data_IF_626347790674
#
_entry.id   IF_626347790674
#
_cell.length_a   1.000
_cell.length_b   1.000
_cell.length_c   1.000
_cell.angle_alpha   90.00
_cell.angle_beta   90.00
_cell.angle_gamma   90.00
#
_symmetry.space_group_name_H-M   'P 1'
#
loop_
_entity.id
_entity.type
_entity.pdbx_description
1 polymer ?
#
# COMPACT_ATOMS: atom_id res chain seq x y z
N UNK A 1 14.43 -11.00 9.03
CA UNK A 1 15.92 -10.60 7.60
C UNK A 1 16.19 -9.86 7.18
N UNK A 2 15.47 -8.97 6.79
CA UNK A 2 16.09 -7.63 5.97
C UNK A 2 16.07 -6.56 7.01
N UNK A 3 15.61 -6.42 8.09
CA UNK A 3 15.99 -5.97 9.36
C UNK A 3 17.35 -6.30 9.41
N UNK A 4 17.75 -7.60 9.97
CA UNK A 4 19.38 -7.97 9.97
C UNK A 4 19.95 -6.90 9.05
N UNK A 5 19.93 -6.87 7.41
CA UNK A 5 20.39 -6.64 6.47
C UNK A 5 20.54 -4.85 6.84
N UNK A 6 19.51 -4.13 7.00
CA UNK A 6 19.52 -2.43 7.18
C UNK A 6 20.45 -2.56 8.64
N UNK A 7 20.34 -2.94 9.68
CA UNK A 7 21.14 -3.08 10.77
C UNK A 7 22.75 -3.06 10.80
N UNK A 8 22.38 -4.01 9.92
CA UNK A 8 24.30 -4.45 8.85
C UNK A 8 24.79 -3.17 8.24
N UNK A 9 24.02 -2.54 7.76
CA UNK A 9 24.26 -1.42 7.17
C UNK A 9 24.43 -0.11 7.79
N UNK A 10 23.46 -0.23 8.35
CA UNK A 10 23.64 1.19 9.51
C UNK A 10 24.86 1.18 10.76
N UNK A 11 25.03 -0.13 11.12
CA UNK A 11 26.13 -0.35 12.10
C UNK A 11 25.23 -0.12 13.49
N UNK A 12 24.30 0.09 13.41
CA UNK A 12 23.82 0.16 14.91
C UNK A 12 21.87 -0.30 14.85
N UNK A 13 21.22 -0.82 15.76
CA UNK A 13 20.05 -0.55 15.27
C UNK A 13 19.36 0.19 16.22
N UNK A 14 17.95 0.49 15.40
CA UNK A 14 17.28 1.56 15.76
C UNK A 14 15.84 1.47 14.80
N UNK A 15 14.72 2.07 15.07
CA UNK A 15 13.61 2.08 15.06
C UNK A 15 13.09 2.44 13.37
N UNK A 16 13.66 1.51 12.64
CA UNK A 16 13.24 1.82 11.23
C UNK A 16 11.91 2.34 10.81
N UNK A 17 10.54 2.42 11.44
CA UNK A 17 9.71 2.58 11.54
C UNK A 17 9.46 4.52 11.63
N UNK A 18 10.51 4.47 12.64
CA UNK A 18 10.21 6.23 12.93
C UNK A 18 11.58 6.53 11.63
N UNK A 19 10.85 7.92 11.38
CA UNK A 19 11.27 8.71 10.07
C UNK A 19 12.56 9.71 10.70
N UNK A 20 12.07 10.20 12.22
CA UNK A 20 13.52 10.53 12.87
C UNK A 20 14.71 10.00 12.76
N UNK A 21 14.63 8.65 13.19
CA UNK A 21 15.67 7.53 13.36
C UNK A 21 16.67 7.26 11.84
N UNK A 22 15.55 7.20 11.41
CA UNK A 22 15.61 6.62 9.74
C UNK A 22 16.76 7.69 9.02
N UNK A 23 15.79 9.24 9.58
CA UNK A 23 16.69 10.21 8.58
C UNK A 23 17.89 10.57 9.31
N UNK A 24 18.24 10.59 10.32
CA UNK A 24 19.51 10.57 11.35
C UNK A 24 20.93 9.64 10.60
N UNK A 25 20.03 8.72 10.42
CA UNK A 25 20.82 7.35 9.64
C UNK A 25 21.52 7.70 8.18
N UNK A 26 20.28 8.14 7.59
CA UNK A 26 20.87 8.44 6.01
C UNK A 26 21.12 9.73 5.81
N UNK A 27 21.05 10.98 6.69
CA UNK A 27 21.89 12.12 6.40
C UNK A 27 22.91 12.31 7.58
N UNK A 28 23.00 11.75 8.49
CA UNK A 28 23.95 12.18 9.12
C UNK A 28 25.46 10.89 9.89
N UNK A 29 24.65 9.77 9.62
CA UNK A 29 25.44 8.54 9.54
C UNK A 29 26.07 7.49 8.41
N UNK A 30 25.10 7.60 7.37
CA UNK A 30 25.45 7.22 6.01
C UNK A 30 26.12 8.16 5.27
N UNK A 31 25.47 8.86 5.47
CA UNK A 31 26.09 10.45 4.47
C UNK A 31 25.36 10.46 3.01
N UNK A 32 24.77 9.39 2.27
CA UNK A 32 24.00 9.13 1.32
C UNK A 32 23.23 10.12 0.46
N UNK A 33 22.79 11.16 1.14
CA UNK A 33 21.98 12.37 0.71
C UNK A 33 22.58 13.47 1.10
N UNK A 34 22.22 14.66 0.49
CA UNK A 34 22.35 16.05 0.91
C UNK A 34 21.21 15.94 1.94
N UNK A 35 21.49 16.64 2.71
CA UNK A 35 20.53 17.13 3.88
C UNK A 35 18.80 17.50 3.51
N UNK A 36 17.57 16.94 3.06
CA UNK A 36 16.61 17.32 2.65
C UNK A 36 15.39 17.43 4.65
N UNK A 37 14.91 18.59 4.68
CA UNK A 37 13.86 18.53 5.29
C UNK A 37 12.78 18.98 4.84
N UNK A 38 11.43 18.24 5.54
CA UNK A 38 10.26 18.32 5.35
C UNK A 38 9.67 20.42 5.85
N UNK A 39 8.55 20.47 4.98
CA UNK A 39 7.89 21.76 5.30
C UNK A 39 7.94 21.89 7.13
N UNK A 40 7.46 20.89 7.64
CA UNK A 40 8.11 21.08 9.43
C UNK A 40 9.09 20.69 10.07
N UNK A 41 9.91 20.98 9.22
CA UNK A 41 11.62 21.12 9.47
C UNK A 41 12.05 19.64 10.02
N UNK A 42 11.95 18.19 10.01
CA UNK A 42 11.86 16.67 10.09
C UNK A 42 12.76 16.52 8.80
N UNK A 43 13.67 15.98 9.20
CA UNK A 43 14.46 14.64 7.93
C UNK A 43 13.52 14.27 7.24
N UNK A 44 13.67 14.06 6.07
CA UNK A 44 12.62 14.01 5.06
C UNK A 44 13.11 12.31 4.54
N UNK A 45 12.14 11.18 4.73
CA UNK A 45 12.25 9.88 4.66
C UNK A 45 10.98 9.91 3.82
N UNK A 46 10.32 10.64 2.82
CA UNK A 46 9.32 9.73 2.03
C UNK A 46 9.52 8.29 1.71
N UNK A 47 8.64 7.84 0.74
CA UNK A 47 8.80 6.82 -0.36
C UNK A 47 9.57 7.33 -1.71
N UNK A 48 9.25 8.28 -2.29
CA UNK A 48 10.39 9.12 -3.31
C UNK A 48 11.68 9.51 -3.10
N UNK A 49 11.74 10.05 -1.92
CA UNK A 49 13.39 10.37 -1.65
C UNK A 49 14.11 8.60 -1.37
N UNK A 50 13.85 8.03 -0.81
CA UNK A 50 14.36 6.56 -0.85
C UNK A 50 14.00 5.86 -2.15
N UNK A 51 13.24 6.00 -3.35
CA UNK A 51 13.39 5.37 -4.22
C UNK A 51 14.45 6.47 -5.38
N UNK A 52 14.37 7.68 -5.27
CA UNK A 52 15.56 8.66 -5.61
C UNK A 52 16.82 8.48 -5.27
N UNK A 53 17.07 7.46 -3.85
CA UNK A 53 18.35 7.36 -3.35
C UNK A 53 18.64 6.07 -4.19
N UNK A 54 17.79 5.22 -3.79
CA UNK A 54 18.09 3.71 -4.52
C UNK A 54 18.31 3.59 -5.79
N UNK A 55 17.84 4.84 -6.94
CA UNK A 55 18.36 5.12 -8.34
C UNK A 55 19.89 5.26 -8.85
N UNK A 56 20.46 5.79 -7.27
CA UNK A 56 21.51 6.25 -7.83
C UNK A 56 22.41 4.94 -6.73
N UNK A 57 21.81 4.01 -6.73
CA UNK A 57 22.98 3.14 -6.15
C UNK A 57 23.11 2.92 -5.10
N UNK A 58 22.25 2.91 -4.12
CA UNK A 58 22.62 2.47 -2.38
C UNK A 58 21.79 1.62 -2.03
N UNK A 59 22.07 0.96 -1.49
CA UNK A 59 21.55 -0.49 -1.29
C UNK A 59 20.02 -0.16 0.01
N UNK A 60 20.76 0.66 0.71
CA UNK A 60 19.87 0.74 2.29
C UNK A 60 19.01 1.35 1.66
N UNK A 61 18.60 2.67 1.27
CA UNK A 61 16.81 2.47 0.82
C UNK A 61 16.32 1.55 0.17
N UNK A 62 16.66 1.11 -0.77
CA UNK A 62 15.91 -0.46 -1.27
C UNK A 62 15.23 -1.29 0.07
N UNK A 63 16.29 -1.91 0.59
CA UNK A 63 16.10 -2.68 2.12
C UNK A 63 14.63 -1.82 2.91
N UNK A 64 14.95 -0.63 3.17
CA UNK A 64 14.02 0.09 3.89
C UNK A 64 12.99 0.40 3.38
N UNK A 65 12.47 0.61 2.26
CA UNK A 65 11.37 0.46 1.03
C UNK A 65 10.97 -0.83 1.27
N UNK A 66 11.68 -2.12 0.89
CA UNK A 66 10.82 -3.75 0.94
C UNK A 66 10.23 -4.05 2.72
N UNK A 67 11.37 -3.60 3.71
CA UNK A 67 10.64 -3.23 4.85
C UNK A 67 9.34 -3.04 5.06
N UNK A 68 9.21 -1.25 4.53
CA UNK A 68 7.96 -0.59 5.00
C UNK A 68 6.88 -1.96 4.55
N UNK A 69 7.17 -2.28 2.65
CA UNK A 69 5.87 -2.55 2.04
C UNK A 69 5.67 -4.07 3.54
N UNK A 70 6.72 -5.06 3.80
CA UNK A 70 6.27 -6.02 4.48
C UNK A 70 6.06 -5.89 6.13
N UNK A 71 6.66 -4.56 6.46
CA UNK A 71 6.25 -4.54 7.95
C UNK A 71 4.32 -3.78 7.46
N UNK A 72 3.71 -3.09 6.58
CA UNK A 72 2.63 -2.61 6.62
C UNK A 72 1.87 -4.00 6.13
N UNK A 73 2.24 -4.67 5.34
CA UNK A 73 1.43 -5.84 5.17
C UNK A 73 1.26 -6.86 6.59
N UNK A 74 2.57 -7.05 7.16
CA UNK A 74 2.07 -7.73 8.65
C UNK A 74 1.48 -6.82 9.18
N UNK A 75 1.57 -5.61 9.56
CA UNK A 75 0.74 -5.18 10.48
C UNK A 75 -1.07 -4.59 10.03
N UNK A 76 -1.23 -4.27 9.03
CA UNK A 76 -2.47 -4.25 8.39
C UNK A 76 -3.43 -5.29 8.28
N UNK A 77 -2.93 -6.75 7.39
CA UNK A 77 -3.70 -7.87 7.17
C UNK A 77 -3.19 -9.13 8.19
N UNK A 78 -1.97 -9.78 8.29
CA UNK A 78 -1.86 -10.64 8.96
C UNK A 78 -2.00 -10.57 10.63
N UNK A 79 -1.66 -9.12 11.36
CA UNK A 79 -1.88 -8.83 12.69
C UNK A 79 -2.95 -8.01 12.90
N UNK A 80 -3.77 -7.31 12.64
CA UNK A 80 -4.65 -6.78 12.18
C UNK A 80 -5.96 -7.74 12.54
N UNK A 81 -6.15 -8.09 11.07
CA UNK A 81 -7.04 -8.71 10.36
C UNK A 81 -7.29 -10.17 10.70
N UNK A 82 -6.93 -11.00 12.23
CA UNK A 82 -7.41 -11.56 13.03
C UNK A 82 -8.32 -11.11 14.12
N UNK A 83 -7.68 -9.62 14.84
CA UNK A 83 -8.61 -9.23 15.71
C UNK A 83 -10.16 -8.45 14.97
N UNK A 84 -9.98 -8.92 14.11
CA UNK A 84 -11.67 -8.51 13.19
C UNK A 84 -12.48 -9.97 12.96
N UNK A 85 -12.33 -10.96 13.15
CA UNK A 85 -12.57 -12.38 13.04
C UNK A 85 -13.75 -12.54 14.08
N UNK A 86 -15.41 -12.57 13.82
CA UNK A 86 -16.26 -12.29 14.39
C UNK A 86 -16.51 -13.49 15.45
N UNK A 87 -16.50 -13.64 16.37
CA UNK A 87 -16.30 -14.55 17.56
C UNK A 87 -17.72 -15.69 16.99
N UNK A 88 -18.46 -15.12 16.55
CA UNK A 88 -20.04 -16.01 16.40
C UNK A 88 -19.80 -16.19 14.82
N UNK A 89 -19.46 -15.79 13.70
CA UNK A 89 -19.80 -16.22 12.13
C UNK A 89 -18.51 -16.80 12.30
N UNK A 90 -17.17 -16.42 13.22
CA UNK A 90 -15.67 -16.99 11.85
C UNK A 90 -14.86 -16.30 11.12
N UNK A 91 -15.96 -15.37 10.55
CA UNK A 91 -15.31 -14.10 9.52
C UNK A 91 -15.46 -12.81 9.50
N UNK A 92 -14.46 -11.94 8.88
CA UNK A 92 -14.76 -10.45 8.88
C UNK A 92 -15.51 -10.16 8.26
N UNK A 93 -15.86 -8.72 9.04
CA UNK A 93 -17.16 -8.11 8.39
C UNK A 93 -16.29 -6.77 8.74
N UNK A 94 -16.67 -5.80 7.15
CA UNK A 94 -16.69 -4.82 7.37
C UNK A 94 -17.32 -4.17 7.43
N UNK A 95 -17.40 -2.33 7.36
CA UNK A 95 -18.44 -1.41 8.29
C UNK A 95 -18.43 -0.91 6.40
N UNK A 96 -19.60 -0.64 5.63
CA UNK A 96 -19.80 0.13 4.36
C UNK A 96 -20.16 1.23 4.63
N UNK A 97 -19.22 2.56 4.63
CA UNK A 97 -19.81 3.81 4.91
C UNK A 97 -20.15 4.59 3.16
N UNK A 98 -21.86 4.84 3.19
CA UNK A 98 -22.34 5.53 1.72
C UNK A 98 -21.66 7.14 2.35
N UNK A 99 -21.94 7.68 1.01
CA UNK A 99 -21.34 9.41 1.24
C UNK A 99 -19.96 9.82 2.13
N UNK A 100 -19.45 8.86 2.83
CA UNK A 100 -18.12 8.97 3.34
C UNK A 100 -17.11 9.54 2.76
N UNK A 101 -17.04 9.34 1.34
CA UNK A 101 -15.71 10.52 0.66
C UNK A 101 -16.53 11.85 -0.59
N UNK A 102 -15.65 12.53 -0.88
CA UNK A 102 -16.02 13.60 -1.52
C UNK A 102 -16.38 13.48 -2.76
N UNK A 103 -15.95 12.23 -3.59
CA UNK A 103 -16.34 11.95 -4.83
C UNK A 103 -17.37 10.55 -4.70
N UNK A 104 -18.00 10.50 -3.83
CA UNK A 104 -19.30 9.90 -3.66
C UNK A 104 -18.67 8.28 -3.99
N UNK A 105 -17.91 8.08 -3.82
CA UNK A 105 -17.35 6.61 -3.72
C UNK A 105 -17.59 5.89 -2.41
N UNK A 106 -18.08 4.17 -2.38
CA UNK A 106 -18.35 3.89 -1.36
C UNK A 106 -16.52 3.61 -0.35
N UNK A 107 -16.84 3.97 0.69
CA UNK A 107 -15.63 3.20 1.63
C UNK A 107 -16.12 2.14 3.10
N UNK A 108 -15.01 1.33 2.77
CA UNK A 108 -14.87 0.48 3.87
C UNK A 108 -13.92 0.69 5.25
N UNK A 109 -14.58 0.55 6.30
CA UNK A 109 -13.97 0.21 7.81
C UNK A 109 -14.18 -0.67 8.74
N UNK A 110 -13.07 -0.77 9.70
CA UNK A 110 -13.41 -1.57 10.67
C UNK A 110 -13.48 -3.44 10.49
N UNK A 111 -13.07 -3.85 9.68
CA UNK A 111 -11.45 -3.38 9.02
C UNK A 111 -11.75 -3.15 7.82
N UNK A 112 -10.80 -2.02 6.55
CA UNK A 112 -11.44 -1.69 5.57
C UNK A 112 -10.54 -2.40 4.54
N UNK A 113 -11.19 -3.08 3.80
CA UNK A 113 -10.84 -4.39 3.26
C UNK A 113 -11.06 -3.91 1.73
N UNK A 114 -10.96 -2.56 1.44
CA UNK A 114 -10.73 -1.75 0.09
C UNK A 114 -9.49 -1.75 -0.40
N UNK A 115 -8.26 -2.16 0.62
CA UNK A 115 -6.90 -1.65 0.19
C UNK A 115 -6.23 -2.88 0.36
N UNK A 116 -7.13 -4.16 -0.07
CA UNK A 116 -6.20 -5.24 -0.05
C UNK A 116 -5.39 -5.71 -1.47
N UNK A 117 -4.36 -5.93 -0.82
CA UNK A 117 -2.72 -5.40 -2.29
C UNK A 117 -3.37 -6.83 -3.24
N UNK A 118 -2.72 -6.60 -4.88
CA UNK A 118 -2.77 -7.63 -5.77
C UNK A 118 -2.12 -7.40 -6.62
N UNK A 119 -1.24 -6.26 -6.73
CA UNK A 119 0.33 -6.41 -7.61
C UNK A 119 0.97 -6.92 -6.93
N UNK A 120 1.00 -7.76 -5.86
CA UNK A 120 2.47 -8.31 -5.21
C UNK A 120 2.31 -9.75 -4.85
N UNK A 121 3.20 -10.41 -4.78
CA UNK A 121 3.10 -11.61 -4.55
C UNK A 121 2.33 -11.96 -3.60
N UNK A 122 3.39 -11.29 -2.49
CA UNK A 122 2.83 -11.42 -1.10
C UNK A 122 1.10 -11.00 -0.85
N UNK A 123 0.69 -9.86 -1.50
CA UNK A 123 -0.41 -9.48 -1.72
C UNK A 123 -1.50 -10.28 -2.04
N UNK A 124 -1.16 -11.36 -3.14
CA UNK A 124 -1.94 -12.05 -3.37
C UNK A 124 -1.76 -13.49 -2.91
N UNK A 125 -0.82 -13.82 -1.64
CA UNK A 125 -1.28 -14.65 -1.02
C UNK A 125 -2.15 -14.40 -0.18
N UNK A 126 -2.47 -12.96 0.30
CA UNK A 126 -2.98 -12.74 1.52
C UNK A 126 -4.84 -12.60 1.11
N UNK A 127 -4.28 -12.64 -0.27
CA UNK A 127 -5.77 -12.96 -0.76
C UNK A 127 -6.48 -13.88 -0.38
N UNK A 128 -5.66 -14.99 -0.84
CA UNK A 128 -5.99 -16.26 -0.53
C UNK A 128 -6.60 -16.96 0.46
N UNK A 129 -6.98 -15.68 1.45
CA UNK A 129 -7.32 -16.30 2.38
C UNK A 129 -8.51 -15.67 3.34
N UNK A 130 -9.07 -15.03 2.05
CA UNK A 130 -10.36 -14.61 1.69
C UNK A 130 -11.23 -15.93 0.91
N UNK A 131 -11.90 -16.79 1.28
CA UNK A 131 -12.53 -17.71 0.60
C UNK A 131 -14.01 -17.57 1.13
N UNK A 132 -14.71 -17.93 -0.05
CA UNK A 132 -16.18 -18.65 0.03
C UNK A 132 -16.96 -19.45 1.47
N UNK A 133 -17.86 -19.40 2.05
CA UNK A 133 -18.41 -20.47 2.41
C UNK A 133 -18.68 -21.44 1.90
N UNK A 134 -18.91 -22.47 2.86
CA UNK A 134 -18.69 -23.92 2.17
C UNK A 134 -20.27 -23.62 1.40
N UNK A 135 -20.22 -24.59 -0.05
CA UNK A 135 -21.37 -24.80 -1.03
C UNK A 135 -21.03 -23.21 -1.83
N UNK A 136 -20.24 -22.20 -1.61
CA UNK A 136 -20.65 -21.24 -2.56
C UNK A 136 -19.29 -20.46 -2.83
N UNK A 137 -19.37 -19.73 -3.75
CA UNK A 137 -18.65 -19.31 -4.68
C UNK A 137 -17.79 -17.84 -4.16
N UNK A 138 -16.80 -17.12 -4.58
CA UNK A 138 -16.42 -15.95 -4.36
C UNK A 138 -16.93 -15.39 -6.23
N UNK A 139 -17.28 -13.96 -6.50
CA UNK A 139 -17.43 -14.03 -7.82
C UNK A 139 -16.74 -13.10 -7.96
N UNK A 140 -16.17 -12.63 -8.49
CA UNK A 140 -15.69 -10.62 -8.65
C UNK A 140 -15.99 -10.14 -10.30
N UNK A 141 -16.42 -9.17 -10.29
CA UNK A 141 -16.69 -8.69 -11.34
C UNK A 141 -16.63 -6.99 -11.36
N UNK A 142 -16.08 -6.52 -12.36
CA UNK A 142 -15.01 -5.36 -12.15
C UNK A 142 -15.57 -4.89 -13.68
N UNK A 143 -15.86 -3.39 -13.84
CA UNK A 143 -16.30 -2.57 -15.46
C UNK A 143 -15.20 -1.89 -15.20
N UNK A 144 -14.68 -2.22 -16.34
CA UNK A 144 -13.10 -2.13 -17.43
C UNK A 144 -13.26 -0.69 -17.55
N UNK A 145 -12.40 0.39 -16.78
CA UNK A 145 -12.18 1.50 -17.41
C UNK A 145 -13.65 2.56 -17.17
N UNK A 146 -14.52 2.25 -16.62
CA UNK A 146 -16.03 2.66 -16.29
C UNK A 146 -15.92 4.17 -16.16
N UNK A 147 -15.12 4.91 -15.84
CA UNK A 147 -15.11 6.45 -15.52
C UNK A 147 -14.42 7.05 -16.52
N UNK A 148 -13.30 6.51 -17.50
CA UNK A 148 -13.43 6.83 -19.12
C UNK A 148 -14.33 6.63 -20.21
N UNK A 149 -14.91 5.62 -19.58
CA UNK A 149 -16.05 5.23 -20.56
C UNK A 149 -17.25 6.16 -20.89
N UNK A 150 -17.92 6.75 -19.09
CA UNK A 150 -18.79 7.39 -18.70
C UNK A 150 -17.79 9.01 -19.38
N UNK A 151 -16.89 9.15 -19.14
CA UNK A 151 -16.48 10.33 -19.80
C UNK A 151 -16.48 10.80 -21.13
N UNK A 152 -16.10 9.44 -22.32
CA UNK A 152 -15.80 9.54 -23.19
C UNK A 152 -17.37 9.59 -23.89
N UNK A 153 -18.37 9.45 -23.27
CA UNK A 153 -19.91 9.43 -23.69
C UNK A 153 -19.74 10.89 -23.49
N UNK A 154 -19.83 11.78 -21.99
CA UNK A 154 -20.56 12.36 -21.91
C UNK A 154 -19.98 13.78 -22.61
N UNK A 155 -18.10 13.82 -22.92
CA UNK A 155 -17.55 14.66 -23.59
C UNK A 155 -17.55 14.40 -25.25
N UNK A 156 -18.53 13.58 -25.45
CA UNK A 156 -18.72 13.03 -27.10
C UNK A 156 -17.52 13.15 -27.56
N UNK A 157 -16.38 12.24 -27.03
CA UNK A 157 -14.83 12.30 -27.59
C UNK A 157 -15.09 10.92 -28.46
N UNK A 158 -15.31 10.96 -29.56
CA UNK A 158 -15.65 10.33 -30.81
C UNK A 158 -14.40 9.18 -30.80
N UNK A 159 -13.32 9.17 -30.67
CA UNK A 159 -12.09 8.46 -30.88
C UNK A 159 -12.04 7.62 -29.73
N UNK A 160 -11.89 7.92 -28.29
CA UNK A 160 -12.50 7.44 -27.16
C UNK A 160 -13.26 6.36 -26.95
N UNK A 161 -14.34 6.70 -28.08
CA UNK A 161 -15.67 5.92 -28.41
C UNK A 161 -15.86 4.55 -28.71
N UNK A 162 -14.58 4.88 -30.28
CA UNK A 162 -14.23 4.05 -30.85
C UNK A 162 -13.65 3.01 -30.06
N UNK A 163 -12.34 3.45 -29.73
CA UNK A 163 -11.25 2.99 -28.90
C UNK A 163 -12.15 1.65 -28.05
N UNK A 164 -12.89 2.15 -27.41
CA UNK A 164 -14.49 1.53 -26.16
C UNK A 164 -15.04 0.39 -27.09
N UNK A 165 -15.62 0.36 -28.39
CA UNK A 165 -15.69 -0.68 -29.05
C UNK A 165 -15.24 -1.58 -29.58
N UNK A 166 -13.75 -1.49 -29.81
CA UNK A 166 -12.66 -2.33 -30.81
C UNK A 166 -12.11 -3.37 -29.24
N UNK A 167 -12.81 -3.63 -28.50
CA UNK A 167 -11.87 -3.43 -26.59
C UNK A 167 -13.08 -4.12 -26.21
#
# INVERSE_FOLDING_TARGET
EIEKKIYKISGKKFNIGSPKQLGEIIYNDLKIAKLKKTRKGSLATSAKILEDLALTGHKFPNLVLEWRQVSKLKSTYTDALQGHISKKTKRVHTSFLLAATNTGRLASSDPNLQNIPIKTLDGKEIRKAFIAEKNNLLISADYNQIEMRILADMADVKELKKAFKNN
#
